data_IF_384327654378
#
_entry.id   IF_384327654378
#
_cell.length_a   1.000
_cell.length_b   1.000
_cell.length_c   1.000
_cell.angle_alpha   90.00
_cell.angle_beta   90.00
_cell.angle_gamma   90.00
#
_symmetry.space_group_name_H-M   'P 1'
#
loop_
_entity.id
_entity.type
_entity.pdbx_description
1 polymer ?
#
# COMPACT_ATOMS: atom_id res chain seq x y z
N UNK A 1 7.12 -20.20 7.17
CA UNK A 1 7.47 -18.86 6.62
C UNK A 1 7.15 -17.61 7.58
N UNK A 2 8.18 -16.50 8.36
CA UNK A 2 7.78 -15.79 9.40
C UNK A 2 6.63 -14.59 8.29
N UNK A 3 5.74 -14.16 8.46
CA UNK A 3 4.95 -13.58 7.91
C UNK A 3 4.83 -12.27 8.51
N UNK A 4 5.39 -11.83 9.72
CA UNK A 4 5.45 -10.35 10.10
C UNK A 4 5.75 -9.22 9.69
N UNK A 5 6.16 -9.36 8.33
CA UNK A 5 6.73 -8.00 7.49
C UNK A 5 5.39 -7.83 7.35
N UNK A 6 4.40 -8.42 6.97
CA UNK A 6 2.75 -7.69 6.28
C UNK A 6 1.95 -7.35 7.75
N UNK A 7 2.65 -7.26 8.50
CA UNK A 7 1.50 -6.71 9.59
C UNK A 7 1.70 -5.44 10.04
N UNK A 8 1.12 -4.53 10.43
CA UNK A 8 1.07 -3.16 10.67
C UNK A 8 1.05 -2.39 9.46
N UNK A 9 1.42 -1.09 9.71
CA UNK A 9 0.68 -0.02 8.87
C UNK A 9 1.97 0.09 7.29
N UNK A 10 1.57 -0.27 6.33
CA UNK A 10 3.02 -0.46 5.04
C UNK A 10 2.28 0.11 3.99
N UNK A 11 3.18 1.90 3.83
CA UNK A 11 2.17 2.50 2.72
C UNK A 11 2.73 1.84 1.27
N UNK A 12 1.69 2.10 0.46
CA UNK A 12 2.29 1.77 -1.37
C UNK A 12 3.08 3.20 -1.51
N UNK A 13 4.39 3.19 -1.51
CA UNK A 13 5.64 4.11 -1.54
C UNK A 13 5.25 4.11 -3.14
N UNK A 14 4.98 5.73 -3.12
CA UNK A 14 4.87 6.65 -4.77
C UNK A 14 5.86 6.43 -4.95
N UNK A 15 6.55 6.65 -6.43
CA UNK A 15 7.76 7.56 -6.89
C UNK A 15 7.69 8.63 -7.01
N UNK A 16 8.64 9.37 -6.46
CA UNK A 16 8.92 10.83 -7.22
C UNK A 16 9.31 10.80 -8.78
N UNK A 17 9.31 11.82 -9.13
CA UNK A 17 9.33 12.24 -10.73
C UNK A 17 11.03 13.23 -9.95
N UNK A 18 11.78 13.20 -11.26
CA UNK A 18 12.34 14.87 -11.37
C UNK A 18 11.94 15.63 -12.40
N UNK A 19 12.42 17.22 -12.12
CA UNK A 19 11.66 17.73 -13.33
C UNK A 19 12.29 17.48 -14.94
N UNK A 20 13.07 16.31 -15.33
CA UNK A 20 12.92 16.15 -16.46
C UNK A 20 11.87 14.43 -16.89
N UNK A 21 10.98 14.21 -15.87
CA UNK A 21 10.35 13.57 -15.95
C UNK A 21 10.66 11.83 -15.58
N UNK A 22 12.42 11.54 -14.80
CA UNK A 22 13.08 10.44 -14.65
C UNK A 22 12.82 10.05 -13.46
N UNK A 23 12.89 9.16 -12.52
CA UNK A 23 12.73 8.77 -11.43
C UNK A 23 13.93 9.42 -10.05
N UNK A 24 13.22 10.70 -9.24
CA UNK A 24 13.83 10.87 -7.81
C UNK A 24 14.01 9.88 -7.11
N UNK A 25 15.19 9.22 -7.38
CA UNK A 25 15.39 7.60 -6.48
C UNK A 25 15.99 8.32 -5.38
N UNK A 26 16.64 9.89 -4.98
CA UNK A 26 16.99 10.14 -3.45
C UNK A 26 15.79 10.41 -2.85
N UNK A 27 15.15 11.44 -3.23
CA UNK A 27 13.61 11.47 -2.73
C UNK A 27 12.90 10.34 -2.59
N UNK A 28 12.47 8.88 -3.32
CA UNK A 28 12.04 7.44 -2.81
C UNK A 28 12.98 7.08 -1.68
N UNK A 29 13.92 7.03 -1.48
CA UNK A 29 14.68 6.36 -0.59
C UNK A 29 14.26 7.31 0.92
N UNK A 30 14.39 9.08 0.57
CA UNK A 30 14.28 9.66 1.68
C UNK A 30 12.80 9.24 2.48
N UNK A 31 11.84 9.44 1.35
CA UNK A 31 10.58 8.80 1.77
C UNK A 31 9.96 7.80 2.78
N UNK A 32 11.14 6.43 1.78
CA UNK A 32 11.14 4.85 2.65
C UNK A 32 11.15 5.20 4.36
N UNK A 33 12.89 5.95 3.96
CA UNK A 33 13.22 6.14 5.61
C UNK A 33 12.50 6.67 6.83
N UNK A 34 11.61 8.09 6.02
CA UNK A 34 10.92 9.13 6.90
C UNK A 34 9.60 8.01 7.58
N UNK A 35 9.16 6.89 6.61
CA UNK A 35 8.26 6.72 6.91
C UNK A 35 7.85 5.56 7.75
N UNK A 36 9.37 4.61 7.63
CA UNK A 36 9.85 3.76 8.49
C UNK A 36 9.99 4.46 10.35
N UNK A 37 11.69 5.37 10.07
CA UNK A 37 11.41 6.28 11.33
C UNK A 37 10.11 6.68 11.84
N UNK A 38 9.21 7.25 11.23
CA UNK A 38 7.70 6.77 11.76
C UNK A 38 7.00 5.96 12.10
N UNK A 39 7.48 4.70 12.29
CA UNK A 39 6.79 3.87 12.80
C UNK A 39 6.50 2.87 12.18
N UNK A 40 5.94 2.86 10.42
CA UNK A 40 5.76 2.24 9.94
C UNK A 40 6.47 0.88 9.11
N UNK A 41 5.81 -0.54 9.29
CA UNK A 41 6.56 -1.81 9.53
C UNK A 41 7.47 -2.00 8.03
N UNK A 42 6.81 -1.56 7.72
CA UNK A 42 7.12 -1.98 5.69
C UNK A 42 7.06 -0.77 5.03
N UNK A 43 7.67 -0.81 3.87
CA UNK A 43 6.97 -0.29 2.55
C UNK A 43 6.52 -1.24 1.47
N UNK A 44 5.84 -0.86 0.90
CA UNK A 44 5.03 -1.73 -0.41
C UNK A 44 5.89 -1.03 -2.12
N UNK A 45 6.56 -1.10 -2.56
CA UNK A 45 6.95 -0.84 -3.96
C UNK A 45 6.88 -1.33 -4.94
N UNK A 46 6.86 -0.43 -6.33
CA UNK A 46 6.30 -1.14 -7.70
C UNK A 46 4.72 -1.93 -7.13
N UNK A 47 3.93 -1.37 -6.24
CA UNK A 47 2.11 -1.93 -6.09
C UNK A 47 2.04 -0.56 -7.43
N UNK A 48 0.31 -0.69 -7.28
CA UNK A 48 -0.07 0.25 -8.11
C UNK A 48 0.15 1.97 -7.62
N UNK A 49 0.11 2.05 -6.82
CA UNK A 49 0.73 3.76 -6.30
C UNK A 49 2.43 3.77 -6.18
N UNK A 50 2.93 2.50 -6.57
CA UNK A 50 4.15 2.84 -7.05
C UNK A 50 4.73 3.52 -8.79
N UNK A 51 3.72 3.17 -9.41
CA UNK A 51 3.87 3.89 -10.76
C UNK A 51 4.33 2.98 -11.57
N UNK A 52 4.50 2.00 -11.12
CA UNK A 52 5.02 0.51 -11.92
C UNK A 52 5.18 0.86 -13.60
N UNK A 53 3.72 0.68 -13.50
CA UNK A 53 3.33 0.78 -15.39
C UNK A 53 4.27 1.91 -16.42
N UNK A 54 4.66 3.11 -15.43
CA UNK A 54 5.48 3.76 -16.09
C UNK A 54 6.68 4.48 -15.82
N UNK A 55 7.38 2.92 -15.47
CA UNK A 55 8.55 2.50 -15.17
C UNK A 55 8.98 1.66 -16.02
N UNK A 56 10.53 1.46 -16.45
CA UNK A 56 11.15 1.06 -17.35
C UNK A 56 11.61 -0.19 -16.33
N UNK A 57 12.09 -1.76 -16.28
CA UNK A 57 12.16 -2.81 -15.81
C UNK A 57 13.41 -2.16 -15.17
N UNK A 58 14.76 -1.88 -15.62
CA UNK A 58 15.51 -1.18 -15.20
C UNK A 58 15.11 -0.47 -13.96
N UNK A 59 14.49 0.70 -13.86
CA UNK A 59 14.44 1.95 -13.25
C UNK A 59 13.41 1.18 -11.95
N UNK A 60 12.63 0.10 -11.98
CA UNK A 60 11.63 -0.52 -11.16
C UNK A 60 13.05 -1.04 -10.13
N UNK A 61 13.80 -2.00 -11.27
CA UNK A 61 15.19 -2.63 -10.04
C UNK A 61 15.89 -1.76 -9.44
N UNK A 62 16.58 -0.64 -10.05
CA UNK A 62 17.00 0.37 -9.09
C UNK A 62 16.42 1.05 -8.16
N UNK A 63 15.32 1.35 -7.90
CA UNK A 63 14.15 1.49 -6.85
C UNK A 63 14.04 0.54 -5.64
N UNK A 64 14.07 -0.69 -6.30
CA UNK A 64 13.98 -1.82 -5.17
C UNK A 64 15.45 -1.86 -4.46
N UNK A 65 16.66 -1.54 -5.46
CA UNK A 65 17.97 -2.12 -4.92
C UNK A 65 18.14 -0.78 -4.01
N UNK A 66 18.19 0.54 -4.48
CA UNK A 66 18.30 1.99 -3.50
C UNK A 66 17.27 2.10 -1.97
N UNK A 67 16.28 1.51 -1.88
CA UNK A 67 15.68 1.50 -0.95
C UNK A 67 15.94 0.03 -0.05
N UNK A 68 16.57 -1.11 -0.53
CA UNK A 68 17.10 -1.89 0.35
C UNK A 68 18.46 -1.78 0.86
N UNK A 69 19.33 -1.35 0.30
CA UNK A 69 20.77 -0.06 0.35
C UNK A 69 20.81 0.45 1.72
N UNK A 70 19.50 0.97 1.20
CA UNK A 70 18.95 2.39 2.27
C UNK A 70 18.79 1.83 3.98
N UNK A 71 18.35 0.47 4.06
CA UNK A 71 17.97 -0.16 5.17
C UNK A 71 16.37 -0.37 4.99
N UNK A 72 15.84 0.26 3.99
CA UNK A 72 14.24 0.06 4.19
C UNK A 72 13.77 -1.31 4.01
N UNK A 73 12.96 -1.99 4.77
CA UNK A 73 12.21 -2.93 4.68
C UNK A 73 10.97 -3.03 3.47
N UNK A 74 11.43 -3.37 2.33
CA UNK A 74 10.70 -3.14 1.44
C UNK A 74 10.05 -4.61 0.93
N UNK A 75 8.89 -4.46 0.24
CA UNK A 75 7.64 -5.45 -0.43
C UNK A 75 7.67 -4.74 -1.21
N UNK A 76 8.24 -6.43 -2.31
CA UNK A 76 8.21 -5.85 -4.03
C UNK A 76 6.68 -5.94 -4.73
N UNK A 77 6.08 -5.21 -5.39
CA UNK A 77 5.10 -5.59 -6.20
C UNK A 77 6.05 -6.42 -7.40
N UNK A 78 5.50 -6.87 -7.98
CA UNK A 78 5.63 -7.99 -9.06
C UNK A 78 5.13 -7.97 -10.49
N UNK A 79 3.96 -6.72 -10.28
CA UNK A 79 3.08 -6.43 -11.43
C UNK A 79 4.11 -6.41 -12.89
N UNK A 80 3.32 -7.25 -13.74
CA UNK A 80 3.54 -7.21 -15.35
C UNK A 80 3.05 -7.61 -16.05
N UNK A 81 3.11 -7.33 -17.39
CA UNK A 81 2.36 -7.91 -18.70
C UNK A 81 2.35 -9.61 -18.47
N UNK A 82 3.28 -9.68 -18.23
CA UNK A 82 3.86 -11.24 -18.75
C UNK A 82 4.40 -11.46 -17.71
N UNK A 83 4.29 -13.32 -17.17
CA UNK A 83 5.24 -13.81 -16.20
C UNK A 83 6.22 -13.84 -16.04
N UNK A 84 7.35 -13.73 -17.41
CA UNK A 84 8.60 -13.83 -17.34
C UNK A 84 9.37 -12.53 -16.75
N UNK A 85 8.91 -11.13 -17.06
CA UNK A 85 9.04 -10.12 -16.60
C UNK A 85 8.50 -10.06 -14.62
N UNK A 86 7.42 -10.82 -15.12
CA UNK A 86 7.17 -10.43 -13.13
C UNK A 86 8.38 -11.53 -12.09
N UNK A 87 8.90 -12.67 -13.22
CA UNK A 87 9.90 -13.67 -12.60
C UNK A 87 11.13 -12.79 -12.26
N UNK A 88 11.41 -12.13 -12.97
CA UNK A 88 12.68 -11.38 -13.28
C UNK A 88 12.86 -9.98 -12.18
N UNK A 89 11.30 -9.62 -11.83
CA UNK A 89 10.98 -9.20 -10.39
C UNK A 89 11.04 -9.60 -9.02
N UNK A 90 10.66 -10.66 -9.11
CA UNK A 90 10.58 -11.44 -8.18
C UNK A 90 12.13 -11.95 -7.74
N UNK A 91 13.01 -12.95 -8.21
CA UNK A 91 14.29 -13.08 -8.41
C UNK A 91 15.31 -11.65 -8.02
N UNK A 92 15.04 -10.49 -8.66
CA UNK A 92 15.74 -9.63 -8.36
C UNK A 92 15.45 -8.71 -7.00
N UNK A 93 14.29 -9.11 -6.52
CA UNK A 93 14.08 -8.86 -4.91
C UNK A 93 14.42 -9.27 -4.13
N UNK A 94 14.84 -11.11 -4.30
CA UNK A 94 15.23 -11.74 -3.69
C UNK A 94 16.61 -11.47 -3.65
N UNK A 95 17.63 -11.08 -4.66
CA UNK A 95 19.06 -10.95 -4.83
C UNK A 95 19.50 -10.02 -4.19
N UNK A 96 18.26 -8.76 -3.99
CA UNK A 96 19.03 -7.30 -3.37
C UNK A 96 18.59 -7.20 -2.15
N UNK A 97 18.06 -8.56 -1.43
CA UNK A 97 17.36 -8.83 -0.17
C UNK A 97 16.01 -7.40 0.26
N UNK A 98 15.21 -7.89 -0.36
CA UNK A 98 13.85 -7.25 -0.01
C UNK A 98 13.27 -8.44 0.86
N UNK A 99 11.96 -7.85 1.36
CA UNK A 99 11.30 -8.75 2.90
C UNK A 99 10.54 -9.38 2.32
N UNK A 100 9.87 -8.90 1.22
CA UNK A 100 8.83 -9.87 0.56
C UNK A 100 8.47 -9.96 -0.66
N UNK A 101 7.20 -10.22 -1.32
CA UNK A 101 6.59 -10.32 -2.31
C UNK A 101 5.17 -9.88 -2.00
N UNK A 102 4.56 -8.96 -2.99
CA UNK A 102 3.62 -8.26 -3.16
C UNK A 102 2.96 -9.27 -4.89
N UNK A 103 2.27 -10.31 -4.76
CA UNK A 103 2.24 -10.79 -6.00
C UNK A 103 0.68 -10.77 -6.33
N UNK A 104 1.04 -9.91 -8.00
CA UNK A 104 -0.15 -9.21 -8.36
C UNK A 104 -0.47 -10.20 -9.69
N UNK A 105 -1.46 -10.26 -9.99
CA UNK A 105 -2.27 -11.30 -11.08
C UNK A 105 -1.47 -10.88 -12.74
N UNK A 106 -1.24 -11.63 -13.76
CA UNK A 106 -1.02 -11.39 -14.99
C UNK A 106 -2.23 -10.19 -15.41
N UNK A 107 -1.89 -9.08 -15.73
CA UNK A 107 -2.40 -8.24 -16.06
C UNK A 107 -2.71 -8.37 -17.84
N UNK A 108 -4.08 -7.43 -18.35
CA UNK A 108 -4.64 -7.60 -19.98
C UNK A 108 -4.42 -8.86 -20.45
N UNK A 109 -4.58 -9.74 -19.82
CA UNK A 109 -4.14 -11.19 -20.33
C UNK A 109 -5.67 -11.93 -21.28
N UNK A 110 -5.27 -12.42 -22.55
CA UNK A 110 -6.27 -13.01 -23.45
C UNK A 110 -6.51 -14.62 -22.25
N UNK A 111 -5.35 -14.53 -21.66
CA UNK A 111 -5.14 -15.63 -20.56
C UNK A 111 -5.64 -15.79 -19.34
N UNK A 112 -6.96 -15.18 -19.05
CA UNK A 112 -7.35 -14.77 -17.29
C UNK A 112 -8.20 -16.10 -16.67
N UNK A 113 -7.94 -17.58 -17.28
CA UNK A 113 -8.41 -18.72 -16.89
C UNK A 113 -7.70 -19.03 -15.48
N UNK A 114 -8.67 -19.66 -14.66
CA UNK A 114 -7.92 -19.87 -12.92
C UNK A 114 -6.13 -20.69 -13.77
N UNK A 115 -6.51 -21.47 -14.59
CA UNK A 115 -4.99 -21.78 -14.90
C UNK A 115 -3.81 -21.33 -14.91
N UNK A 116 -4.33 -20.22 -16.07
CA UNK A 116 -3.11 -18.95 -16.85
C UNK A 116 -2.84 -18.37 -15.48
N UNK A 117 -3.36 -17.90 -14.79
CA UNK A 117 -3.27 -17.72 -13.45
C UNK A 117 -2.33 -18.24 -12.71
N UNK A 118 -2.74 -19.53 -12.10
CA UNK A 118 -2.12 -19.91 -11.47
C UNK A 118 -0.73 -20.59 -11.84
N UNK A 119 -0.46 -20.70 -13.10
CA UNK A 119 1.22 -21.02 -13.44
C UNK A 119 1.61 -19.32 -13.89
N UNK A 120 1.15 -18.06 -13.97
CA UNK A 120 1.70 -17.00 -13.70
C UNK A 120 1.98 -17.01 -12.06
N UNK A 121 1.55 -17.09 -10.78
CA UNK A 121 1.75 -17.29 -9.36
C UNK A 121 3.14 -18.10 -9.15
N UNK A 122 2.94 -19.27 -9.64
CA UNK A 122 3.54 -20.39 -9.24
C UNK A 122 5.06 -20.57 -9.94
N UNK A 123 5.00 -19.96 -11.24
CA UNK A 123 6.15 -19.16 -11.63
C UNK A 123 6.78 -18.37 -10.48
N UNK A 124 6.32 -16.98 -10.41
CA UNK A 124 6.77 -16.51 -9.15
C UNK A 124 7.07 -16.37 -8.11
N UNK A 125 6.45 -17.31 -7.56
CA UNK A 125 6.05 -17.95 -6.11
C UNK A 125 7.86 -18.53 -5.74
N UNK A 126 8.02 -19.60 -7.28
CA UNK A 126 8.97 -20.06 -7.45
C UNK A 126 10.59 -19.92 -7.83
N UNK A 127 10.18 -18.50 -8.29
CA UNK A 127 11.56 -17.61 -8.74
C UNK A 127 12.22 -17.20 -7.23
N UNK A 128 11.56 -17.03 -5.98
CA UNK A 128 12.05 -16.72 -5.07
C UNK A 128 11.29 -16.74 -3.68
N UNK A 129 11.83 -18.30 -3.60
CA UNK A 129 10.92 -19.14 -2.62
C UNK A 129 11.79 -18.66 -0.96
N UNK A 130 12.78 -18.19 -0.80
CA UNK A 130 12.88 -17.91 0.50
C UNK A 130 12.33 -16.17 0.97
N UNK A 131 11.63 -15.30 0.23
CA UNK A 131 10.84 -14.63 0.17
C UNK A 131 9.57 -14.89 0.61
N UNK A 132 8.98 -14.53 1.60
CA UNK A 132 7.34 -14.48 2.39
C UNK A 132 6.85 -13.50 1.38
N UNK A 133 5.44 -14.05 0.62
CA UNK A 133 4.39 -13.71 -0.72
C UNK A 133 2.84 -13.73 -0.02
N UNK A 134 2.71 -12.66 -0.68
CA UNK A 134 0.74 -12.26 -0.44
C UNK A 134 0.32 -11.90 -1.90
N UNK A 135 -0.81 -13.39 -2.29
CA UNK A 135 -1.37 -12.54 -3.43
C UNK A 135 -1.89 -11.21 -2.84
N UNK A 136 -2.00 -10.24 -4.15
CA UNK A 136 -3.13 -9.60 -4.20
C UNK A 136 -4.09 -9.41 -5.23
N UNK A 137 -5.35 -9.37 -4.59
CA UNK A 137 -6.51 -9.25 -4.91
C UNK A 137 -7.05 -7.90 -5.35
N UNK A 138 -7.43 -7.76 -6.14
CA UNK A 138 -8.06 -5.77 -6.54
C UNK A 138 -8.82 -6.51 -8.05
N UNK A 139 -10.17 -5.81 -7.91
CA UNK A 139 -11.03 -5.35 -9.01
C UNK A 139 -10.35 -4.92 -9.85
N UNK A 140 -9.48 -4.04 -9.98
CA UNK A 140 -8.24 -3.27 -10.97
C UNK A 140 -7.94 -4.39 -11.92
N UNK A 141 -7.47 -5.68 -11.48
CA UNK A 141 -6.59 -6.11 -12.23
C UNK A 141 -7.24 -6.93 -13.05
N UNK A 142 -8.71 -7.18 -12.93
CA UNK A 142 -9.78 -7.93 -13.80
C UNK A 142 -9.82 -8.91 -13.45
N UNK A 143 -8.74 -10.08 -12.60
CA UNK A 143 -8.80 -11.60 -12.26
C UNK A 143 -9.48 -11.08 -10.74
N UNK A 144 -9.72 -12.09 -10.12
CA UNK A 144 -11.01 -12.74 -8.77
C UNK A 144 -9.91 -13.92 -8.17
N UNK A 145 -8.65 -13.99 -6.88
CA UNK A 145 -8.40 -14.99 -6.53
C UNK A 145 -9.32 -15.75 -5.60
N UNK A 146 -9.82 -16.79 -5.69
CA UNK A 146 -11.01 -17.50 -4.84
C UNK A 146 -9.82 -18.55 -3.90
N UNK A 147 -10.39 -18.80 -2.84
CA UNK A 147 -9.74 -19.68 -1.81
C UNK A 147 -9.45 -21.13 -2.47
N UNK A 148 -10.10 -22.04 -3.26
CA UNK A 148 -9.89 -23.05 -4.10
C UNK A 148 -8.25 -23.02 -4.76
N UNK A 149 -7.89 -21.76 -5.95
CA UNK A 149 -6.50 -21.24 -5.97
C UNK A 149 -5.76 -21.17 -5.17
N UNK A 150 -5.83 -20.24 -4.27
CA UNK A 150 -5.32 -20.06 -3.22
C UNK A 150 -4.53 -20.94 -2.58
N UNK A 151 -5.22 -22.26 -2.22
CA UNK A 151 -5.10 -23.29 -1.80
C UNK A 151 -4.50 -24.11 -1.93
N UNK A 152 -4.76 -24.53 -3.24
CA UNK A 152 -4.09 -25.08 -4.49
C UNK A 152 -2.39 -24.42 -4.74
N UNK A 153 -2.04 -23.26 -4.63
CA UNK A 153 -0.59 -22.41 -4.59
C UNK A 153 0.05 -22.50 -3.02
N UNK A 154 -1.17 -22.83 -2.36
CA UNK A 154 -0.12 -22.48 -1.00
C UNK A 154 0.11 -24.43 -0.47
N UNK A 155 -0.13 -25.03 -1.05
CA UNK A 155 0.08 -26.70 -0.73
C UNK A 155 1.55 -27.03 -1.38
N UNK A 156 1.45 -26.20 -2.60
CA UNK A 156 2.95 -26.19 -3.66
C UNK A 156 4.19 -25.79 -2.87
N UNK A 157 3.37 -23.77 -2.54
CA UNK A 157 4.67 -23.46 -2.20
C UNK A 157 4.67 -22.72 -0.64
N UNK A 158 5.22 -23.03 -0.14
CA UNK A 158 5.43 -22.81 1.38
C UNK A 158 5.35 -21.22 1.64
N UNK A 159 6.20 -20.45 0.94
CA UNK A 159 6.48 -18.85 0.67
C UNK A 159 4.97 -17.98 0.47
N UNK A 160 4.34 -18.96 0.47
CA UNK A 160 2.67 -17.90 -0.03
C UNK A 160 2.04 -18.00 1.69
N UNK A 161 2.06 -16.58 2.39
CA UNK A 161 2.10 -16.69 3.66
C UNK A 161 0.46 -15.33 4.07
N UNK A 162 0.13 -15.56 2.81
CA UNK A 162 -1.46 -14.80 3.28
C UNK A 162 -1.91 -14.11 1.95
N UNK A 163 -2.74 -13.23 1.94
CA UNK A 163 -3.57 -12.42 1.08
C UNK A 163 -4.06 -11.15 1.44
N UNK A 164 -3.46 -10.18 0.16
CA UNK A 164 -4.30 -8.40 0.53
C UNK A 164 -4.84 -8.60 -0.59
N UNK A 165 -6.19 -7.65 0.16
CA UNK A 165 -7.89 -7.92 -0.38
C UNK A 165 -8.32 -6.23 -0.46
N UNK A 166 -8.19 -6.11 -2.27
CA UNK A 166 -8.73 -4.65 -2.18
C UNK A 166 -9.83 -4.26 -2.72
N UNK A 167 -10.58 -5.19 -2.59
CA UNK A 167 -11.95 -4.93 -2.80
C UNK A 167 -12.59 -4.55 -1.18
N UNK A 168 -14.26 -4.28 -1.78
CA UNK A 168 -15.21 -3.77 -1.01
C UNK A 168 -15.55 -4.76 0.48
N UNK A 169 -16.04 -4.54 1.50
CA UNK A 169 -16.60 -5.45 2.63
C UNK A 169 -16.98 -6.73 2.20
N UNK A 170 -17.43 -6.95 1.02
CA UNK A 170 -17.90 -8.52 1.08
C UNK A 170 -16.69 -9.15 0.73
N UNK A 171 -16.12 -9.05 -0.44
CA UNK A 171 -14.63 -9.43 -1.04
C UNK A 171 -13.49 -9.36 0.45
N UNK A 172 -13.44 -8.39 1.35
CA UNK A 172 -12.86 -8.85 2.82
C UNK A 172 -13.13 -9.88 3.37
N UNK A 173 -14.36 -10.18 3.32
CA UNK A 173 -14.91 -10.70 4.21
C UNK A 173 -15.07 -12.51 3.99
N UNK A 174 -14.96 -12.32 2.82
CA UNK A 174 -14.82 -13.31 1.66
C UNK A 174 -13.59 -14.13 2.16
N UNK A 175 -12.01 -12.47 2.06
CA UNK A 175 -11.06 -13.31 2.38
C UNK A 175 -10.88 -13.91 3.58
N UNK A 176 -11.04 -13.16 4.64
CA UNK A 176 -11.34 -13.83 5.85
C UNK A 176 -11.72 -15.01 5.73
N UNK A 177 -13.25 -15.06 5.72
CA UNK A 177 -13.96 -16.43 6.31
C UNK A 177 -13.73 -18.04 5.54
N UNK A 178 -12.73 -17.48 4.02
CA UNK A 178 -12.61 -18.62 3.32
C UNK A 178 -11.44 -19.04 2.87
N UNK A 179 -10.65 -18.14 3.43
CA UNK A 179 -8.45 -18.21 2.72
C UNK A 179 -8.10 -18.22 4.38
N UNK A 180 -8.28 -16.85 4.93
CA UNK A 180 -6.70 -16.49 6.07
C UNK A 180 -7.97 -17.08 7.61
N UNK A 181 -8.96 -17.66 7.93
CA UNK A 181 -9.36 -18.28 9.16
C UNK A 181 -9.49 -19.69 9.52
N UNK A 182 -8.74 -20.27 7.52
CA UNK A 182 -8.73 -21.87 8.22
C UNK A 182 -7.15 -21.99 8.71
N UNK A 183 -6.20 -20.92 8.76
CA UNK A 183 -4.88 -21.17 9.06
C UNK A 183 -4.55 -20.14 9.70
N UNK A 184 -4.04 -19.91 10.94
CA UNK A 184 -3.55 -18.96 11.53
C UNK A 184 -2.58 -18.48 11.69
N UNK A 185 -1.73 -19.45 10.64
CA UNK A 185 -0.20 -18.92 10.08
C UNK A 185 -0.40 -17.74 8.92
N UNK A 186 -1.61 -17.72 8.10
CA UNK A 186 -1.27 -16.97 7.13
C UNK A 186 -2.49 -15.69 7.65
N UNK A 187 -1.70 -14.50 7.03
CA UNK A 187 -2.02 -13.29 7.21
C UNK A 187 -3.12 -12.43 6.08
N UNK A 188 -4.36 -12.32 6.39
CA UNK A 188 -4.76 -10.96 5.95
C UNK A 188 -4.40 -9.45 6.02
N UNK A 189 -3.98 -9.03 4.60
CA UNK A 189 -4.13 -7.62 4.96
C UNK A 189 -5.37 -6.72 4.02
N UNK A 190 -5.48 -5.58 4.78
CA UNK A 190 -6.64 -4.49 4.50
C UNK A 190 -5.78 -3.72 3.26
N UNK A 191 -6.41 -4.00 2.24
CA UNK A 191 -5.38 -3.34 0.84
C UNK A 191 -6.13 -2.32 0.18
N UNK A 192 -7.28 -1.24 0.98
CA UNK A 192 -7.48 0.11 0.92
C UNK A 192 -7.79 0.68 2.19
N UNK A 193 -7.15 2.34 2.32
CA UNK A 193 -8.09 2.70 3.41
C UNK A 193 -9.21 2.65 3.95
N UNK A 194 -10.14 3.08 3.27
CA UNK A 194 -11.88 2.54 3.32
C UNK A 194 -12.05 1.21 4.25
N UNK A 195 -11.51 0.76 4.28
CA UNK A 195 -11.99 -0.58 4.87
C UNK A 195 -10.90 -1.91 5.69
N UNK A 196 -10.21 -0.42 6.30
CA UNK A 196 -9.45 -0.97 7.63
C UNK A 196 -10.04 -1.25 8.71
N UNK A 197 -10.88 -0.54 9.15
CA UNK A 197 -11.49 -0.73 10.12
C UNK A 197 -12.59 -1.93 9.85
N UNK A 198 -13.19 -2.28 9.29
CA UNK A 198 -13.74 -4.13 8.94
C UNK A 198 -12.72 -4.88 9.15
N UNK A 199 -11.25 -4.83 8.52
CA UNK A 199 -10.14 -5.69 7.90
C UNK A 199 -9.89 -6.05 9.44
N UNK A 200 -9.86 -5.03 10.39
CA UNK A 200 -8.89 -5.47 11.44
C UNK A 200 -10.31 -5.96 12.41
N UNK A 201 -10.81 -4.94 12.53
CA UNK A 201 -11.98 -5.42 13.67
C UNK A 201 -13.09 -6.63 13.23
N UNK A 202 -13.19 -6.79 12.46
CA UNK A 202 -14.11 -7.90 12.36
C UNK A 202 -13.71 -8.88 10.99
N UNK A 203 -12.93 -8.71 10.29
CA UNK A 203 -12.31 -10.20 9.48
C UNK A 203 -10.62 -10.74 10.42
N UNK A 204 -9.92 -10.22 11.34
CA UNK A 204 -9.12 -10.80 11.54
C UNK A 204 -7.46 -10.41 11.12
N UNK A 205 -7.55 -8.50 10.19
CA UNK A 205 -6.42 -8.78 9.24
C UNK A 205 -5.15 -7.80 10.36
N UNK A 206 -4.19 -8.28 10.15
CA UNK A 206 -3.23 -7.92 10.76
C UNK A 206 -2.17 -6.79 9.82
N UNK A 207 -2.11 -6.86 8.71
CA UNK A 207 -2.01 -6.06 8.21
C UNK A 207 -2.57 -4.50 7.35
N UNK A 208 -1.75 -3.49 6.71
CA UNK A 208 -2.72 -2.96 6.09
C UNK A 208 -1.81 -2.00 4.83
N UNK A 209 -1.98 -1.65 3.59
CA UNK A 209 -1.19 -1.33 2.66
C UNK A 209 -2.04 -0.46 2.44
N UNK A 210 -1.50 1.11 2.70
CA UNK A 210 -2.44 2.35 2.83
C UNK A 210 -1.94 3.38 1.58
N UNK A 211 -2.93 3.97 1.37
CA UNK A 211 -2.23 5.53 0.70
C UNK A 211 -2.07 6.18 1.20
N UNK A 212 -3.17 6.91 2.24
CA UNK A 212 -2.95 7.37 3.17
C UNK A 212 -1.89 7.87 4.30
N UNK A 213 -1.33 6.74 3.95
CA UNK A 213 -0.30 6.63 5.17
C UNK A 213 1.13 6.79 4.31
N UNK A 214 1.26 7.55 3.50
CA UNK A 214 2.49 8.35 3.14
C UNK A 214 2.15 9.79 3.27
N UNK A 215 1.06 10.37 3.34
CA UNK A 215 0.40 11.52 4.06
C UNK A 215 0.42 11.72 5.54
N UNK A 216 -0.02 10.68 6.20
CA UNK A 216 -0.30 11.16 7.45
C UNK A 216 0.06 9.78 8.25
N UNK A 217 1.31 9.43 7.97
CA UNK A 217 1.97 8.73 8.99
C UNK A 217 1.23 7.96 10.51
N UNK A 218 1.60 9.49 11.32
CA UNK A 218 1.33 9.29 12.80
C UNK A 218 -0.01 9.32 12.91
N UNK A 219 -1.33 9.72 12.08
CA UNK A 219 -2.46 9.48 12.14
C UNK A 219 -2.79 7.85 11.93
N UNK A 220 -2.59 7.79 10.65
CA UNK A 220 -2.76 6.24 10.13
C UNK A 220 -2.64 4.74 11.33
N UNK A 221 -1.13 5.17 11.57
CA UNK A 221 -0.21 4.34 13.16
C UNK A 221 -1.17 4.63 14.27
N UNK A 222 -2.15 5.38 14.92
CA UNK A 222 -2.65 5.74 15.95
C UNK A 222 -3.85 4.94 15.26
N UNK A 223 -4.31 5.60 14.39
CA UNK A 223 -5.76 4.44 13.80
C UNK A 223 -5.72 2.54 13.47
N UNK A 224 -4.83 2.42 13.36
CA UNK A 224 -4.32 1.01 13.25
C UNK A 224 -4.11 0.42 14.88
N UNK A 225 -3.64 1.09 15.74
CA UNK A 225 -3.58 0.72 17.18
C UNK A 225 -4.75 0.70 17.69
N UNK A 226 -5.67 1.51 17.72
CA UNK A 226 -7.52 2.08 18.33
C UNK A 226 -8.17 0.69 17.55
N UNK A 227 -8.25 0.11 16.02
CA UNK A 227 -8.41 -0.67 15.04
C UNK A 227 -8.12 -2.36 15.92
N UNK A 228 -6.73 -2.64 16.27
CA UNK A 228 -6.19 -2.95 17.55
C UNK A 228 -6.73 -3.67 18.65
N UNK A 229 -6.56 -2.22 19.46
CA UNK A 229 -7.75 -2.26 20.40
C UNK A 229 -9.05 -3.11 20.35
N UNK A 230 -9.32 -2.30 19.10
CA UNK A 230 -11.07 -2.55 19.43
C UNK A 230 -10.88 -4.33 18.92
N UNK A 231 -10.16 -5.12 18.31
CA UNK A 231 -10.40 -6.00 17.89
C UNK A 231 -10.18 -7.18 19.12
N UNK A 232 -9.63 -6.74 20.34
CA UNK A 232 -9.55 -7.22 21.84
C UNK A 232 -10.36 -6.76 22.67
N UNK A 233 -12.01 -6.00 22.06
CA UNK A 233 -13.08 -6.18 22.64
C UNK A 233 -12.88 -4.90 23.48
N UNK A 234 -12.01 -3.78 23.47
CA UNK A 234 -11.86 -2.64 23.92
C UNK A 234 -13.17 -1.36 23.38
N UNK A 235 -14.40 -1.65 24.11
CA UNK A 235 -15.19 -0.47 23.61
C UNK A 235 -15.02 1.10 23.38
N UNK A 236 -14.04 1.80 24.27
CA UNK A 236 -13.19 2.92 23.87
C UNK A 236 -12.75 2.64 22.70
N UNK A 237 -12.11 2.16 22.40
CA UNK A 237 -10.98 2.15 21.53
C UNK A 237 -11.87 1.67 20.18
N UNK A 238 -12.83 1.35 20.10
CA UNK A 238 -13.69 0.83 18.79
C UNK A 238 -14.60 2.14 18.78
N UNK A 239 -14.81 3.13 19.47
CA UNK A 239 -15.40 4.51 19.32
C UNK A 239 -14.57 4.74 18.33
N UNK A 240 -13.42 5.58 19.29
CA UNK A 240 -12.22 6.31 18.59
C UNK A 240 -11.69 5.61 17.24
N UNK A 241 -11.61 4.62 16.94
CA UNK A 241 -11.01 4.01 15.54
C UNK A 241 -12.03 4.53 14.98
N UNK A 242 -14.04 4.32 14.91
CA UNK A 242 -14.29 4.63 14.42
C UNK A 242 -14.58 6.36 13.65
N UNK A 243 -14.42 7.14 14.86
CA UNK A 243 -14.30 8.33 14.40
C UNK A 243 -13.08 8.95 13.79
N UNK A 244 -12.14 8.36 14.07
CA UNK A 244 -10.67 8.66 13.16
C UNK A 244 -11.08 7.89 11.98
N UNK A 245 -11.40 6.55 11.79
CA UNK A 245 -12.00 6.27 10.34
C UNK A 245 -13.06 7.53 9.41
N UNK A 246 -14.02 8.19 10.40
CA UNK A 246 -15.01 9.02 9.47
C UNK A 246 -14.02 10.43 9.40
N UNK A 247 -12.83 10.55 10.27
CA UNK A 247 -11.77 12.02 10.01
C UNK A 247 -11.13 11.64 8.77
N UNK A 248 -10.73 10.52 8.79
CA UNK A 248 -9.98 9.71 7.27
C UNK A 248 -10.26 9.76 5.94
N UNK A 249 -11.72 9.39 6.73
CA UNK A 249 -12.05 9.19 5.34
C UNK A 249 -12.55 10.18 4.10
N UNK A 250 -12.32 11.86 4.18
CA UNK A 250 -12.24 13.01 3.72
C UNK A 250 -10.89 12.79 2.55
N UNK A 251 -10.10 11.75 2.89
CA UNK A 251 -8.71 11.85 1.93
C UNK A 251 -8.37 10.57 1.64
N UNK A 252 -8.75 9.25 2.40
CA UNK A 252 -8.90 8.21 2.18
C UNK A 252 -9.75 7.65 0.45
N UNK A 253 -10.56 8.11 0.82
CA UNK A 253 -11.54 8.24 -0.66
C UNK A 253 -11.34 8.22 -2.12
N UNK A 254 -9.75 8.64 -1.92
CA UNK A 254 -9.26 9.05 -3.17
C UNK A 254 -8.28 7.91 -3.62
N UNK A 255 -8.46 6.85 -2.74
CA UNK A 255 -7.77 5.43 -2.87
C UNK A 255 -9.12 4.93 -3.86
N UNK A 256 -10.55 5.16 -4.03
CA UNK A 256 -11.47 4.55 -4.70
C UNK A 256 -11.57 4.97 -6.36
N UNK A 257 -10.70 6.17 -6.70
CA UNK A 257 -10.56 7.02 -8.05
C UNK A 257 -9.22 6.77 -8.75
N UNK A 258 -9.48 7.00 -10.20
CA UNK A 258 -8.55 6.14 -11.36
C UNK A 258 -7.34 7.52 -11.08
N UNK A 259 -7.40 8.42 -10.44
CA UNK A 259 -6.35 9.66 -10.27
C UNK A 259 -6.17 9.45 -8.92
N UNK A 260 -5.99 8.48 -8.21
CA UNK A 260 -5.63 8.04 -6.49
C UNK A 260 -3.79 8.68 -6.47
N UNK A 261 -3.01 7.99 -7.36
CA UNK A 261 -1.83 8.81 -7.51
C UNK A 261 -1.25 10.08 -7.60
N UNK A 262 -2.17 10.53 -8.44
CA UNK A 262 -2.21 12.09 -8.24
C UNK A 262 -2.63 12.77 -7.53
N UNK A 263 -3.34 12.77 -6.79
CA UNK A 263 -4.10 13.14 -5.53
C UNK A 263 -3.29 12.80 -4.37
N UNK A 264 -3.11 11.63 -3.89
CA UNK A 264 -1.80 11.21 -2.81
C UNK A 264 -0.08 12.29 -3.29
N UNK A 265 0.24 12.19 -4.12
CA UNK A 265 1.28 12.87 -4.79
C UNK A 265 0.80 14.54 -4.79
N UNK A 266 -0.04 14.91 -4.91
CA UNK A 266 -0.54 15.79 -5.07
C UNK A 266 -0.64 16.93 -2.84
N UNK A 267 -1.28 16.24 -2.08
CA UNK A 267 -1.52 16.12 -0.77
C UNK A 267 0.18 16.02 -0.10
N UNK A 268 1.04 15.39 -0.78
CA UNK A 268 2.62 15.36 -0.23
C UNK A 268 2.81 16.85 -0.82
N UNK A 269 3.14 17.28 -1.44
CA UNK A 269 3.33 18.62 -1.67
C UNK A 269 2.21 19.37 -1.26
N UNK A 270 1.46 19.82 -1.27
CA UNK A 270 0.14 20.58 0.14
C UNK A 270 1.08 20.23 1.59
N UNK A 271 1.51 19.27 2.20
CA UNK A 271 2.37 18.65 3.63
C UNK A 271 3.96 19.66 3.35
N UNK A 272 4.21 19.48 2.29
CA UNK A 272 5.53 20.56 1.82
C UNK A 272 6.40 19.30 1.77
N UNK A 273 6.62 18.47 1.00
CA UNK A 273 7.25 17.29 0.42
C UNK A 273 7.21 17.51 -1.22
N UNK A 274 8.05 18.53 -1.53
CA UNK A 274 8.03 19.19 -2.87
C UNK A 274 8.84 17.90 -4.07
N UNK A 275 9.23 17.36 -3.20
CA UNK A 275 10.11 15.85 -4.51
C UNK A 275 8.87 15.35 -5.17
N UNK A 276 7.07 15.62 -4.78
CA UNK A 276 6.54 14.79 -5.41
C UNK A 276 5.66 16.09 -6.69
N UNK A 277 6.21 17.16 -6.93
CA UNK A 277 5.64 17.86 -7.82
C UNK A 277 5.67 17.58 -9.02
N UNK A 278 6.56 16.88 -9.89
CA UNK A 278 6.62 16.22 -10.92
C UNK A 278 6.22 14.43 -11.02
N UNK A 279 5.76 14.56 -12.15
CA UNK A 279 5.36 13.25 -12.30
C UNK A 279 6.16 12.80 -14.23
N UNK A 280 5.59 11.04 -14.10
CA UNK A 280 6.42 10.90 -15.16
C UNK A 280 5.68 10.77 -16.79
N UNK A 281 4.89 11.20 -17.01
CA UNK A 281 4.06 11.86 -17.82
C UNK A 281 3.73 13.10 -17.92
N UNK A 282 4.20 14.25 -18.73
CA UNK A 282 3.52 15.81 -18.68
C UNK A 282 2.11 16.13 -18.73
N UNK A 283 1.45 14.94 -19.12
CA UNK A 283 -0.04 15.30 -19.00
C UNK A 283 -0.95 14.54 -17.60
N UNK A 284 0.08 14.11 -16.85
CA UNK A 284 -0.64 13.54 -15.78
C UNK A 284 -0.63 14.75 -14.66
N UNK A 285 -1.52 15.33 -14.63
CA UNK A 285 -1.86 16.15 -13.46
C UNK A 285 -3.30 16.17 -13.48
N UNK A 286 -3.52 16.90 -12.13
CA UNK A 286 -5.02 17.02 -11.33
C UNK A 286 -5.59 18.29 -12.66
N UNK A 287 -6.23 18.78 -12.70
CA UNK A 287 -6.79 19.58 -13.23
C UNK A 287 -7.35 20.65 -12.45
N UNK A 288 -8.06 22.10 -12.04
CA UNK A 288 -8.02 23.06 -11.19
C UNK A 288 -9.39 22.68 -9.82
N UNK A 289 -10.16 22.04 -10.74
CA UNK A 289 -11.14 21.90 -9.70
C UNK A 289 -10.94 20.40 -8.73
N UNK A 290 -10.29 19.74 -9.42
CA UNK A 290 -9.44 18.23 -8.75
C UNK A 290 -8.59 18.92 -7.36
N UNK A 291 -7.63 20.00 -8.30
CA UNK A 291 -6.90 20.27 -6.96
C UNK A 291 -7.63 21.03 -5.60
N UNK A 292 -8.30 22.09 -5.95
CA UNK A 292 -9.61 22.41 -5.00
C UNK A 292 -10.23 21.69 -4.65
N UNK A 293 -10.52 20.63 -4.87
CA UNK A 293 -11.34 19.22 -4.63
C UNK A 293 -10.48 18.87 -3.39
N UNK A 294 -8.97 18.67 -3.44
CA UNK A 294 -7.78 18.10 -2.83
C UNK A 294 -7.64 18.81 -1.35
N UNK A 295 -7.79 19.79 -1.63
CA UNK A 295 -7.16 21.32 -0.69
C UNK A 295 -8.52 21.09 0.28
N UNK A 296 -9.94 21.37 -0.27
CA UNK A 296 -11.04 21.27 0.62
C UNK A 296 -11.06 20.13 1.64
N UNK A 297 -10.53 19.02 0.77
CA UNK A 297 -11.00 17.71 1.82
C UNK A 297 -9.50 17.46 3.16
N UNK A 298 -8.30 17.96 2.41
CA UNK A 298 -7.13 18.47 3.73
C UNK A 298 -7.77 19.17 4.63
N UNK A 299 -8.45 20.29 4.45
CA UNK A 299 -8.73 21.41 5.25
C UNK A 299 -10.01 20.90 6.37
N UNK A 300 -10.60 20.04 5.76
CA UNK A 300 -11.63 19.17 6.58
C UNK A 300 -11.27 18.13 7.27
N UNK A 301 -10.16 17.31 7.04
CA UNK A 301 -9.46 16.72 7.85
C UNK A 301 -8.32 17.65 8.62
N UNK A 302 -7.80 19.01 8.88
CA UNK A 302 -7.10 19.62 9.70
C UNK A 302 -7.93 20.25 11.00
N UNK A 303 -8.17 18.95 12.17
CA UNK A 303 -8.68 19.51 13.19
C UNK A 303 -8.41 21.09 13.61
N UNK A 304 -9.67 21.84 13.54
CA UNK A 304 -9.77 23.43 14.33
C UNK A 304 -9.41 23.61 15.26
N UNK A 305 -9.30 21.79 16.68
CA UNK A 305 -8.64 21.79 17.78
C UNK A 305 -8.06 20.28 17.71
N UNK A 306 -7.24 20.00 18.71
CA UNK A 306 -6.50 18.35 19.09
C UNK A 306 -7.85 17.65 19.81
N UNK A 307 -8.76 17.24 18.84
CA UNK A 307 -10.12 16.45 19.29
C UNK A 307 -9.45 14.96 20.22
N UNK A 308 -8.23 14.86 20.09
CA UNK A 308 -7.68 13.39 20.06
C UNK A 308 -6.78 13.27 21.05
N UNK A 309 -6.32 14.08 22.14
CA UNK A 309 -5.30 14.16 22.96
C UNK A 309 -3.85 13.97 22.15
N UNK A 310 -3.85 14.08 20.93
CA UNK A 310 -2.49 14.47 20.01
C UNK A 310 -1.52 15.61 20.41
N UNK A 311 -0.78 15.97 20.95
CA UNK A 311 -0.04 17.05 20.97
C UNK A 311 0.98 16.80 19.57
N UNK A 312 0.14 17.38 18.32
CA UNK A 312 0.81 17.73 17.09
C UNK A 312 2.07 18.34 17.39
N UNK A 313 2.70 16.97 17.49
CA UNK A 313 4.25 17.97 16.78
C UNK A 313 4.83 18.49 15.48
N UNK A 314 3.80 19.03 15.26
CA UNK A 314 4.35 20.13 13.74
C UNK A 314 5.82 20.88 14.38
N UNK A 315 6.95 19.98 13.54
CA UNK A 315 7.85 20.55 13.54
C UNK A 315 7.75 22.40 13.74
N UNK A 316 8.14 22.97 14.35
CA UNK A 316 7.93 24.54 13.66
C UNK A 316 8.77 24.89 12.25
N UNK A 317 7.73 25.34 11.57
CA UNK A 317 8.18 26.02 10.15
C UNK A 317 7.34 27.48 10.37
N UNK A 318 7.75 28.03 9.85
CA UNK A 318 7.36 29.63 10.49
C UNK A 318 6.16 29.70 9.23
N UNK A 319 4.86 30.47 10.18
CA UNK A 319 3.84 30.73 8.89
C UNK A 319 3.59 31.46 7.85
N UNK A 320 2.77 30.68 7.21
CA UNK A 320 2.78 30.86 6.15
C UNK A 320 1.39 31.76 5.56
N UNK A 321 0.99 32.15 6.30
CA UNK A 321 -0.53 32.92 6.74
C UNK A 321 -0.16 34.48 6.74
N UNK A 322 0.51 34.99 5.65
CA UNK A 322 0.51 36.44 5.75
C UNK A 322 0.27 36.80 3.90
N UNK A 323 -1.31 36.13 3.58
CA UNK A 323 -2.09 37.24 2.73
C UNK A 323 -3.57 37.61 3.47
N UNK A 324 -3.59 39.27 3.35
CA UNK A 324 -4.51 40.04 3.37
C UNK A 324 -5.69 39.73 2.36
#
# INVERSE_FOLDING_TARGET
MDSSIFCGGIPALMTPANADHTPNTAGLVKKGQDLIAAGMNAVVYCGSMGDWPLLTDDQRQSGVTALTEAGVPVIVGTGAVNTRTAVAHAEHAQQVGAKGLMVIPRLLSRGTSPAAQRDHFAAILSAAPELPAVIYNSPYYGFETKADLFFDLRNEFSNLVGFKEFGGADALSYAAEHITSTDETLVLMAGVDTQVFHGFVNCGARGAITGIGNCLPAEVLHYLKLCGQAAEGCATARRHAKELEQALHVLSVFDEGPDLVLYYKYLLVLLGDTDYEHHFNPSDRLSESQRRYAEDQLKLFQPTEPRFGMAMSLSSSPSLWGLK
#
